data_IF_862767293022
#
_entry.id   IF_862767293022
#
_cell.length_a   1.000
_cell.length_b   1.000
_cell.length_c   1.000
_cell.angle_alpha   90.00
_cell.angle_beta   90.00
_cell.angle_gamma   90.00
#
_symmetry.space_group_name_H-M   'P 1'
#
loop_
_entity.id
_entity.type
_entity.pdbx_description
1 polymer ?
#
# COMPACT_ATOMS: atom_id res chain seq x y z
N UNK A 1 -6.04 -19.11 -2.97
CA UNK A 1 -5.94 -19.13 -1.97
C UNK A 1 -5.86 -17.93 -1.09
N UNK A 2 -6.98 -17.82 -0.45
CA UNK A 2 -7.60 -16.65 0.01
C UNK A 2 -6.48 -16.21 1.13
N UNK A 3 -6.11 -15.09 1.03
CA UNK A 3 -5.08 -14.00 1.91
C UNK A 3 -5.80 -13.54 3.05
N UNK A 4 -4.95 -13.88 4.22
CA UNK A 4 -5.42 -13.44 5.57
C UNK A 4 -5.26 -12.35 5.66
N UNK A 5 -6.52 -11.83 6.64
CA UNK A 5 -6.45 -10.57 6.92
C UNK A 5 -5.18 -9.46 7.22
N UNK A 6 -4.32 -10.31 8.57
CA UNK A 6 -3.15 -10.03 8.59
C UNK A 6 -1.97 -10.32 7.17
N UNK A 7 -2.31 -10.91 6.10
CA UNK A 7 -1.29 -10.49 4.83
C UNK A 7 -1.97 -9.20 4.18
N UNK A 8 -2.79 -9.12 4.10
CA UNK A 8 -3.60 -7.69 3.15
C UNK A 8 -2.50 -6.33 3.94
N UNK A 9 -2.84 -6.64 5.12
CA UNK A 9 -2.35 -5.50 6.53
C UNK A 9 -1.00 -5.88 6.22
N UNK A 10 -0.16 -6.50 6.24
CA UNK A 10 1.27 -6.22 6.03
C UNK A 10 1.58 -6.27 4.10
N UNK A 11 0.87 -6.27 3.31
CA UNK A 11 0.91 -5.72 1.68
C UNK A 11 0.57 -3.89 2.00
N UNK A 12 -0.63 -3.56 2.39
CA UNK A 12 -0.88 -2.20 2.78
C UNK A 12 0.34 -1.30 3.14
N UNK A 13 1.14 -1.79 4.73
CA UNK A 13 2.37 -1.30 5.08
C UNK A 13 3.55 -1.52 4.51
N UNK A 14 3.41 -2.06 3.13
CA UNK A 14 4.84 -2.54 2.27
C UNK A 14 4.29 -1.69 1.12
N UNK A 15 2.98 -1.10 0.54
CA UNK A 15 3.04 -0.13 -0.18
C UNK A 15 3.37 1.01 -0.06
N UNK A 16 3.07 1.11 1.02
CA UNK A 16 3.14 2.63 1.99
C UNK A 16 5.02 3.08 2.32
N UNK A 17 5.29 2.51 2.57
CA UNK A 17 6.99 2.15 2.96
C UNK A 17 7.60 2.31 1.08
N UNK A 18 7.33 1.54 0.46
CA UNK A 18 7.31 1.85 -1.22
C UNK A 18 6.92 3.52 -1.52
N UNK A 19 6.09 4.29 -1.31
CA UNK A 19 5.22 5.26 -1.45
C UNK A 19 6.54 6.37 -1.05
N UNK A 20 6.84 6.16 0.40
CA UNK A 20 8.16 6.90 0.69
C UNK A 20 9.18 6.48 0.51
N UNK A 21 9.71 6.04 0.10
CA UNK A 21 10.76 5.73 -1.00
C UNK A 21 10.99 6.60 -2.28
N UNK A 22 9.57 6.54 -3.14
CA UNK A 22 8.78 7.20 -4.21
C UNK A 22 8.99 8.56 -3.90
N UNK A 23 8.61 9.40 -2.89
CA UNK A 23 8.24 10.62 -2.45
C UNK A 23 10.34 10.79 -2.22
N UNK A 24 10.78 10.73 -1.51
CA UNK A 24 12.34 10.97 -1.65
C UNK A 24 12.93 10.83 -2.65
N UNK A 25 12.40 9.82 -3.47
CA UNK A 25 13.01 9.61 -5.06
C UNK A 25 12.37 11.36 -5.88
N UNK A 26 11.90 12.05 -5.32
CA UNK A 26 10.74 12.97 -6.10
C UNK A 26 10.32 11.88 -7.29
N UNK A 27 9.94 11.00 -7.29
CA UNK A 27 8.56 10.48 -7.85
C UNK A 27 7.23 10.52 -7.47
N UNK A 28 6.88 11.45 -7.26
CA UNK A 28 5.49 12.12 -6.62
C UNK A 28 4.29 11.33 -7.32
N UNK A 29 4.03 11.25 -8.40
CA UNK A 29 3.25 10.55 -8.95
C UNK A 29 3.18 9.17 -8.43
N UNK A 30 4.10 8.01 -8.44
CA UNK A 30 4.55 7.14 -8.36
C UNK A 30 4.01 6.70 -6.37
N UNK A 31 4.54 7.53 -6.14
CA UNK A 31 4.07 8.08 -4.40
C UNK A 31 2.60 7.80 -4.05
N UNK A 32 1.83 8.85 -4.85
CA UNK A 32 0.98 8.98 -4.62
C UNK A 32 -0.16 7.46 -5.06
N UNK A 33 0.48 6.72 -6.44
CA UNK A 33 -0.20 5.99 -6.51
C UNK A 33 -0.13 4.34 -5.52
N UNK A 34 1.22 4.09 -5.06
CA UNK A 34 1.31 3.71 -4.19
C UNK A 34 0.53 3.87 -2.82
N UNK A 35 -0.13 4.87 -1.96
CA UNK A 35 -1.16 5.71 -1.76
C UNK A 35 -2.15 4.54 -1.76
N UNK A 36 -2.87 4.68 -3.15
CA UNK A 36 -4.07 4.67 -3.67
C UNK A 36 -4.44 3.29 -3.28
N UNK A 37 -3.20 1.99 -3.73
CA UNK A 37 -2.85 0.96 -3.52
C UNK A 37 -2.94 0.22 -2.32
N UNK A 38 -2.43 0.98 -1.58
CA UNK A 38 -2.52 0.75 0.03
C UNK A 38 -3.65 0.68 0.39
N UNK A 39 -4.86 1.47 0.25
CA UNK A 39 -6.18 2.06 1.00
C UNK A 39 -6.95 0.67 0.11
N UNK A 40 -6.57 0.57 -1.37
CA UNK A 40 -7.69 -0.73 -1.93
C UNK A 40 -7.44 -1.96 -1.32
N UNK A 41 -6.09 -2.11 -0.96
CA UNK A 41 -5.93 -3.27 -0.34
C UNK A 41 -6.76 -3.98 1.32
N UNK A 42 -7.80 -2.48 1.95
CA UNK A 42 -7.93 -3.02 3.26
C UNK A 42 -8.98 -3.62 2.84
N UNK A 43 -9.13 -5.17 3.75
CA UNK A 43 -9.87 -5.55 3.57
C UNK A 43 -10.99 -5.11 4.49
N UNK A 44 -12.32 -4.83 3.85
CA UNK A 44 -13.74 -4.54 4.24
C UNK A 44 -14.06 -5.45 5.36
N UNK A 45 -14.07 -5.62 6.61
CA UNK A 45 -14.27 -5.82 7.81
C UNK A 45 -16.27 -5.04 7.99
N UNK A 46 -16.90 -5.71 7.53
CA UNK A 46 -17.89 -5.77 7.55
C UNK A 46 -18.34 -6.82 8.40
#
# INVERSE_FOLDING_TARGET
>A
MHKSPQEWLKQADYDIKTAEIMFDNKRYIYAVFMCHLSIEKRPWNG
#
